data_IF_879722776283
#
_entry.id   IF_879722776283
#
_cell.length_a   1.000
_cell.length_b   1.000
_cell.length_c   1.000
_cell.angle_alpha   90.00
_cell.angle_beta   90.00
_cell.angle_gamma   90.00
#
_symmetry.space_group_name_H-M   'P 1'
#
loop_
_entity.id
_entity.type
_entity.pdbx_description
1 polymer ?
#
# COMPACT_ATOMS: atom_id res chain seq x y z
N UNK A 1 22.59 48.74 -101.31
CA UNK A 1 22.84 48.73 -99.44
C UNK A 1 21.49 47.94 -98.50
N UNK A 2 21.75 47.03 -98.07
CA UNK A 2 20.75 46.53 -97.74
C UNK A 2 21.57 45.79 -95.74
N UNK A 3 20.43 46.72 -95.14
CA UNK A 3 20.98 46.53 -93.75
C UNK A 3 20.70 45.61 -93.22
N UNK A 4 20.98 44.35 -92.13
CA UNK A 4 21.02 43.54 -91.58
C UNK A 4 20.49 43.89 -90.08
N UNK A 5 18.69 43.97 -89.69
CA UNK A 5 18.57 43.95 -88.12
C UNK A 5 19.12 42.86 -87.42
N UNK A 6 19.93 42.96 -86.65
CA UNK A 6 20.29 42.19 -85.33
C UNK A 6 19.00 41.55 -84.39
N UNK A 7 18.42 40.97 -84.12
CA UNK A 7 17.42 40.68 -83.39
C UNK A 7 18.33 40.09 -81.96
N UNK A 8 18.22 40.92 -80.83
CA UNK A 8 18.19 40.23 -79.45
C UNK A 8 17.39 39.22 -79.17
N UNK A 9 17.51 38.34 -78.98
CA UNK A 9 16.76 37.25 -78.23
C UNK A 9 17.48 37.71 -76.57
N UNK A 10 16.32 38.65 -75.92
CA UNK A 10 15.94 37.95 -74.62
C UNK A 10 15.69 37.13 -73.85
N UNK A 11 16.90 36.07 -73.51
CA UNK A 11 16.69 35.03 -72.62
C UNK A 11 16.13 35.03 -71.86
N UNK A 12 14.94 34.44 -70.97
CA UNK A 12 14.33 34.31 -70.19
C UNK A 12 14.67 33.68 -69.15
N UNK A 13 15.51 34.69 -67.66
CA UNK A 13 16.30 34.36 -66.39
C UNK A 13 14.66 34.10 -66.00
N UNK A 14 13.84 34.79 -65.95
CA UNK A 14 12.64 34.45 -64.51
C UNK A 14 12.04 33.48 -64.69
N UNK A 15 12.15 32.08 -65.78
CA UNK A 15 11.81 30.73 -64.48
C UNK A 15 12.00 29.88 -64.07
N UNK A 16 13.62 30.22 -64.54
CA UNK A 16 13.88 29.27 -63.11
C UNK A 16 14.40 29.78 -62.14
N UNK A 17 14.45 30.82 -61.03
CA UNK A 17 13.94 31.14 -60.02
C UNK A 17 12.94 30.96 -59.10
N UNK A 18 11.37 30.59 -59.55
CA UNK A 18 10.43 30.17 -59.33
C UNK A 18 10.44 29.29 -59.13
N UNK A 19 10.73 28.37 -59.79
CA UNK A 19 11.13 26.83 -60.00
C UNK A 19 11.65 26.41 -58.74
N UNK A 20 12.88 26.61 -58.68
CA UNK A 20 13.79 26.38 -57.41
C UNK A 20 13.10 26.87 -56.54
N UNK A 21 12.79 27.85 -55.84
CA UNK A 21 11.82 28.52 -54.54
C UNK A 21 10.61 27.39 -54.75
N UNK A 22 10.06 27.43 -55.40
CA UNK A 22 8.80 25.80 -55.15
C UNK A 22 9.58 24.94 -54.72
N UNK A 23 11.13 24.72 -55.23
CA UNK A 23 11.30 23.29 -54.78
C UNK A 23 11.18 23.44 -53.01
N UNK A 24 11.98 24.59 -53.16
CA UNK A 24 12.70 24.67 -52.11
C UNK A 24 11.46 24.80 -50.34
N UNK A 25 10.55 25.60 -50.79
CA UNK A 25 9.07 25.39 -50.14
C UNK A 25 8.62 24.07 -50.14
N UNK A 26 8.11 23.36 -50.77
CA UNK A 26 7.91 22.08 -50.82
C UNK A 26 8.93 21.41 -50.01
N UNK A 27 9.96 21.00 -50.33
CA UNK A 27 10.65 20.30 -49.05
C UNK A 27 10.51 21.03 -47.67
N UNK A 28 10.33 22.50 -47.38
CA UNK A 28 10.24 22.97 -46.24
C UNK A 28 9.06 22.68 -45.56
N UNK A 29 7.80 22.37 -46.23
CA UNK A 29 6.60 22.06 -46.23
C UNK A 29 6.42 20.35 -45.83
N UNK A 30 7.40 19.43 -46.37
CA UNK A 30 7.14 17.99 -45.91
C UNK A 30 8.41 17.94 -44.92
N UNK A 31 9.28 18.50 -44.34
CA UNK A 31 10.08 18.59 -43.46
C UNK A 31 9.48 18.99 -41.95
N UNK A 32 8.64 20.13 -42.41
CA UNK A 32 7.46 20.59 -41.09
C UNK A 32 6.83 19.75 -40.95
N UNK A 33 5.61 19.04 -41.44
CA UNK A 33 4.87 17.62 -41.88
C UNK A 33 5.40 16.60 -41.01
N UNK A 34 6.53 15.94 -41.40
CA UNK A 34 7.39 15.13 -40.57
C UNK A 34 7.40 15.18 -39.42
N UNK A 35 8.09 16.31 -39.09
CA UNK A 35 9.07 16.63 -37.44
C UNK A 35 7.13 16.93 -36.72
N UNK A 36 6.32 17.66 -37.09
CA UNK A 36 4.89 17.45 -36.36
C UNK A 36 4.85 15.61 -36.42
N UNK A 37 4.68 15.34 -37.31
CA UNK A 37 4.07 13.82 -36.98
C UNK A 37 5.26 13.32 -36.06
N UNK A 38 6.07 13.46 -36.24
CA UNK A 38 7.47 12.66 -35.38
C UNK A 38 7.05 13.42 -33.82
N UNK A 39 7.03 14.49 -33.46
CA UNK A 39 6.57 14.70 -32.11
C UNK A 39 5.45 14.43 -31.89
N UNK A 40 4.75 14.09 -32.40
CA UNK A 40 2.80 13.87 -32.02
C UNK A 40 2.97 12.43 -31.90
N UNK A 41 3.68 11.19 -32.58
CA UNK A 41 4.21 10.20 -32.06
C UNK A 41 4.73 10.21 -31.41
N UNK A 42 6.30 10.98 -30.66
CA UNK A 42 6.53 11.01 -29.62
C UNK A 42 5.67 11.26 -28.05
N UNK A 43 4.77 12.10 -27.72
CA UNK A 43 4.58 12.83 -26.90
C UNK A 43 3.38 11.18 -26.59
N UNK A 44 2.59 10.62 -28.12
CA UNK A 44 1.88 9.65 -27.61
C UNK A 44 2.25 8.94 -26.78
N UNK A 45 3.56 8.12 -27.10
CA UNK A 45 4.26 7.14 -26.73
C UNK A 45 4.90 7.57 -25.30
N UNK A 46 5.13 8.38 -25.06
CA UNK A 46 5.62 9.07 -23.51
C UNK A 46 3.68 8.91 -23.16
N UNK A 47 3.57 9.44 -23.36
CA UNK A 47 1.61 9.56 -22.25
C UNK A 47 1.42 7.69 -22.20
N UNK A 48 1.47 6.97 -23.08
CA UNK A 48 1.23 5.67 -22.86
C UNK A 48 1.94 5.25 -21.78
N UNK A 49 3.53 5.24 -22.10
CA UNK A 49 4.66 4.81 -21.31
C UNK A 49 4.31 5.09 -19.58
N UNK A 50 4.10 6.35 -19.67
CA UNK A 50 3.31 7.10 -18.61
C UNK A 50 2.38 5.96 -17.62
N UNK A 51 1.11 6.19 -18.43
CA UNK A 51 0.20 5.32 -18.05
C UNK A 51 -0.44 3.83 -17.63
N UNK A 52 1.19 2.95 -18.53
CA UNK A 52 1.44 1.77 -18.44
C UNK A 52 2.00 1.92 -16.90
N UNK A 53 3.47 3.13 -16.66
CA UNK A 53 4.20 2.67 -15.62
C UNK A 53 3.16 2.91 -14.42
N UNK A 54 2.48 3.75 -14.61
CA UNK A 54 1.45 4.51 -13.46
C UNK A 54 0.25 3.30 -12.87
N UNK A 55 -0.10 2.00 -14.04
CA UNK A 55 -1.09 0.93 -13.36
C UNK A 55 -0.44 0.05 -12.86
N UNK A 56 1.28 0.03 -13.61
CA UNK A 56 2.49 -0.91 -12.61
C UNK A 56 2.32 -0.79 -10.95
N UNK A 57 2.67 0.48 -11.46
CA UNK A 57 2.81 1.26 -9.89
C UNK A 57 1.43 1.12 -8.73
N UNK A 58 0.44 1.48 -9.25
CA UNK A 58 -0.85 1.23 -8.70
C UNK A 58 -0.94 -0.46 -8.12
N UNK A 59 -0.81 -1.42 -9.08
CA UNK A 59 -0.60 -2.86 -8.90
C UNK A 59 0.24 -3.55 -7.86
N UNK A 60 1.35 -2.79 -7.99
CA UNK A 60 2.50 -3.14 -7.01
C UNK A 60 2.66 -2.55 -5.53
N UNK A 61 1.56 -1.14 -5.74
CA UNK A 61 1.55 -0.90 -4.29
C UNK A 61 0.32 -1.73 -3.70
N UNK A 62 -0.75 -2.46 -4.30
CA UNK A 62 -1.69 -2.98 -3.99
C UNK A 62 -1.05 -4.74 -3.46
N UNK A 63 -0.15 -4.73 -4.31
CA UNK A 63 0.48 -6.21 -3.84
C UNK A 63 1.72 -6.02 -2.52
N UNK A 64 2.46 -4.71 -2.22
CA UNK A 64 2.99 -4.51 -1.23
C UNK A 64 2.15 -4.66 -0.04
N UNK A 65 0.58 -3.66 0.02
CA UNK A 65 0.14 -3.36 1.41
C UNK A 65 -0.30 -4.46 1.35
N UNK A 66 -0.84 -5.78 0.73
CA UNK A 66 -1.58 -6.76 0.75
C UNK A 66 0.03 -7.44 1.88
N UNK A 67 0.87 -7.93 1.33
CA UNK A 67 2.23 -8.82 1.96
C UNK A 67 2.52 -8.07 3.04
N UNK A 68 2.32 -6.90 3.19
CA UNK A 68 2.44 -6.08 4.63
C UNK A 68 1.55 -6.72 5.58
N UNK A 69 0.28 -6.88 5.34
CA UNK A 69 -1.10 -7.30 5.81
C UNK A 69 -0.79 -9.11 6.01
N UNK A 70 -0.69 -9.66 5.34
CA UNK A 70 -0.09 -10.73 5.18
C UNK A 70 0.56 -10.62 6.08
N UNK A 71 1.88 -10.42 6.04
CA UNK A 71 3.16 -10.75 7.40
C UNK A 71 3.18 -10.60 8.45
N UNK A 72 2.28 -9.46 8.59
CA UNK A 72 1.00 -9.07 10.25
C UNK A 72 0.47 -10.66 10.62
N UNK A 73 -0.60 -11.00 9.46
CA UNK A 73 -1.25 -11.96 10.05
C UNK A 73 -0.40 -13.52 10.22
N UNK A 74 0.55 -13.86 9.59
CA UNK A 74 1.17 -14.99 9.53
C UNK A 74 1.81 -15.12 11.27
N UNK A 75 2.43 -13.65 10.98
CA UNK A 75 3.38 -14.01 12.83
C UNK A 75 2.33 -13.91 13.72
N UNK A 76 0.76 -13.36 13.54
CA UNK A 76 0.19 -13.93 14.91
C UNK A 76 -0.19 -14.90 14.60
N UNK A 77 -0.82 -15.46 13.39
CA UNK A 77 -0.99 -17.32 13.89
C UNK A 77 0.16 -17.58 14.42
N UNK A 78 1.31 -17.95 14.24
CA UNK A 78 2.72 -18.25 15.22
C UNK A 78 2.29 -17.86 16.17
N UNK A 79 2.55 -17.10 16.48
CA UNK A 79 2.28 -16.95 18.08
C UNK A 79 1.61 -16.64 18.79
N UNK A 80 0.01 -17.16 18.33
CA UNK A 80 -1.55 -17.20 18.87
C UNK A 80 -1.28 -18.94 18.78
N UNK A 81 -1.01 -19.53 17.62
CA UNK A 81 -1.04 -21.11 17.83
C UNK A 81 0.57 -21.84 18.35
N UNK A 82 0.47 -21.12 19.56
CA UNK A 82 1.45 -21.82 20.49
C UNK A 82 1.25 -22.52 21.57
N UNK A 83 1.47 -23.91 22.07
CA UNK A 83 1.34 -24.38 23.03
C UNK A 83 1.52 -24.23 24.57
N UNK A 84 2.98 -23.70 24.60
CA UNK A 84 3.58 -23.18 25.51
C UNK A 84 2.36 -21.34 25.80
N UNK A 85 2.02 -20.59 24.49
CA UNK A 85 1.38 -19.37 24.64
C UNK A 85 0.10 -20.32 25.27
N UNK A 86 -0.96 -20.85 24.88
CA UNK A 86 -1.86 -21.84 25.47
C UNK A 86 -2.31 -21.94 26.56
N UNK A 87 -0.57 -22.72 26.84
CA UNK A 87 -0.60 -22.94 28.30
C UNK A 87 -0.61 -21.51 29.26
N UNK A 88 0.05 -20.78 28.71
CA UNK A 88 0.79 -19.63 29.55
C UNK A 88 -0.41 -18.54 29.78
N UNK A 89 -0.66 -17.88 28.65
CA UNK A 89 -2.09 -16.74 28.97
C UNK A 89 -3.16 -17.40 29.81
N UNK A 90 -3.57 -18.69 29.08
CA UNK A 90 -4.65 -18.73 30.39
C UNK A 90 -4.58 -19.45 31.97
N UNK A 91 -3.21 -19.67 32.27
CA UNK A 91 -2.23 -19.71 33.41
C UNK A 91 -2.71 -18.70 34.54
N UNK A 92 -3.56 -18.80 35.59
CA UNK A 92 -3.38 -17.41 36.54
C UNK A 92 -1.60 -16.94 36.96
N UNK A 93 -1.18 -17.51 37.13
CA UNK A 93 0.55 -17.19 37.66
C UNK A 93 1.37 -16.75 35.93
N UNK A 94 0.19 -16.67 34.57
CA UNK A 94 0.94 -16.42 33.67
C UNK A 94 1.42 -15.11 33.14
N UNK A 95 1.07 -14.22 33.66
CA UNK A 95 1.44 -12.96 33.51
C UNK A 95 2.56 -12.55 33.08
N UNK A 96 3.46 -12.83 33.60
CA UNK A 96 5.20 -12.32 33.42
C UNK A 96 5.26 -13.21 32.39
N UNK A 97 4.95 -14.28 32.36
CA UNK A 97 5.30 -14.60 30.73
C UNK A 97 4.87 -14.41 29.31
N UNK A 98 3.58 -13.76 29.30
CA UNK A 98 2.70 -12.69 29.08
C UNK A 98 3.08 -12.04 28.35
N UNK A 99 3.51 -11.21 29.12
CA UNK A 99 4.37 -9.85 29.04
C UNK A 99 5.71 -9.97 28.79
N UNK A 100 6.59 -11.01 29.14
CA UNK A 100 8.25 -10.91 28.63
C UNK A 100 7.79 -11.50 26.87
N UNK A 101 6.87 -12.65 26.64
CA UNK A 101 6.64 -12.89 25.30
C UNK A 101 6.52 -12.36 24.04
N UNK A 102 5.06 -11.42 24.50
CA UNK A 102 4.52 -10.71 23.61
C UNK A 102 4.32 -9.45 23.79
N UNK A 103 4.44 -8.36 24.82
CA UNK A 103 4.49 -7.22 25.14
C UNK A 103 5.75 -6.40 24.84
N UNK A 104 6.89 -7.09 25.86
CA UNK A 104 7.96 -6.49 25.55
C UNK A 104 8.75 -6.96 24.08
N UNK A 105 8.30 -7.71 23.09
CA UNK A 105 8.90 -8.70 22.13
C UNK A 105 8.49 -7.38 20.84
N UNK A 106 7.67 -6.35 21.01
CA UNK A 106 7.23 -5.46 20.70
C UNK A 106 8.26 -4.33 20.73
N UNK A 107 8.96 -4.51 20.80
CA UNK A 107 10.49 -3.43 21.39
C UNK A 107 11.03 -3.42 20.04
N UNK A 108 11.22 -2.43 19.34
CA UNK A 108 12.22 -3.01 17.78
C UNK A 108 11.77 -4.22 16.65
N UNK A 109 10.47 -4.47 17.23
CA UNK A 109 10.10 -5.31 16.31
C UNK A 109 10.10 -4.85 14.63
N UNK A 110 10.44 -5.76 13.99
CA UNK A 110 10.50 -5.54 12.19
C UNK A 110 8.78 -6.17 11.77
N UNK A 111 7.78 -6.39 12.82
CA UNK A 111 6.79 -7.68 12.52
C UNK A 111 5.38 -6.99 13.48
N UNK A 112 5.91 -6.11 14.36
CA UNK A 112 4.45 -5.45 14.99
C UNK A 112 5.32 -4.48 16.18
N UNK A 113 4.76 -3.36 16.22
CA UNK A 113 5.14 -2.44 17.41
C UNK A 113 4.12 -2.39 18.40
N UNK A 114 3.02 -2.81 18.66
CA UNK A 114 2.02 -3.23 19.34
C UNK A 114 1.71 -5.02 20.04
N UNK A 115 1.65 -5.27 21.12
CA UNK A 115 1.17 -6.71 21.11
C UNK A 115 0.01 -6.39 22.32
N UNK A 116 -0.62 -6.88 22.63
CA UNK A 116 -2.74 -6.96 23.31
C UNK A 116 -3.09 -8.44 23.49
N UNK A 117 -3.19 -8.62 24.62
CA UNK A 117 -4.15 -9.75 25.02
C UNK A 117 -5.39 -9.18 25.43
N UNK A 118 -6.34 -9.76 24.62
CA UNK A 118 -8.14 -9.08 25.47
C UNK A 118 -8.49 -10.24 25.65
N UNK A 119 -9.87 -10.12 26.46
CA UNK A 119 -10.71 -11.20 26.93
C UNK A 119 -11.98 -11.30 25.56
N UNK A 120 -13.00 -12.31 26.38
CA UNK A 120 -14.13 -12.42 25.47
C UNK A 120 -15.15 -10.89 25.75
N UNK A 121 -14.55 -9.81 26.92
CA UNK A 121 -15.48 -9.28 27.20
C UNK A 121 -14.95 -8.12 26.53
N UNK A 122 -13.72 -8.05 25.92
CA UNK A 122 -13.08 -7.04 24.98
C UNK A 122 -12.18 -5.91 25.98
N UNK A 123 -11.73 -6.50 26.85
CA UNK A 123 -10.51 -6.42 27.95
C UNK A 123 -9.52 -7.23 28.44
N UNK A 124 -8.51 -5.69 28.11
CA UNK A 124 -7.02 -6.12 27.74
C UNK A 124 -6.78 -6.84 29.23
N UNK A 125 -5.88 -7.82 28.70
CA UNK A 125 -5.04 -8.79 30.17
C UNK A 125 -4.01 -7.91 29.73
N UNK A 126 -3.16 -7.60 29.06
CA UNK A 126 -2.30 -6.80 28.43
C UNK A 126 -2.06 -6.02 27.25
N UNK A 127 -2.08 -4.78 27.33
CA UNK A 127 -1.51 -3.95 25.71
C UNK A 127 -0.37 -3.03 26.45
N UNK A 128 0.63 -4.02 25.52
CA UNK A 128 2.12 -2.93 25.18
C UNK A 128 2.37 -2.41 23.52
N UNK A 129 3.23 -1.47 23.73
CA UNK A 129 3.20 -0.46 22.69
C UNK A 129 4.89 0.02 22.34
N UNK A 130 5.57 -0.28 21.69
CA UNK A 130 7.16 -0.34 21.67
C UNK A 130 7.84 -1.01 22.76
N UNK A 131 6.98 -2.28 23.29
CA UNK A 131 7.85 -2.47 24.71
C UNK A 131 7.48 -2.13 26.15
N UNK A 132 6.86 -1.11 25.81
CA UNK A 132 6.25 -0.25 27.04
C UNK A 132 4.77 -0.66 27.29
N UNK A 133 4.20 -0.63 28.64
CA UNK A 133 2.56 -0.87 28.84
C UNK A 133 2.08 0.61 28.43
N UNK A 134 0.81 0.45 27.67
CA UNK A 134 -0.07 1.04 27.65
C UNK A 134 -0.67 1.53 28.50
N UNK A 135 -0.94 3.21 28.24
CA UNK A 135 -1.61 4.10 29.38
C UNK A 135 -3.25 4.20 29.31
N UNK A 136 -3.07 3.85 27.83
CA UNK A 136 -4.53 4.71 27.29
C UNK A 136 -5.71 3.24 27.27
N UNK A 137 -6.98 3.45 26.91
CA UNK A 137 -7.74 2.18 26.92
C UNK A 137 -7.65 1.77 25.37
N UNK A 138 -7.86 0.64 25.04
CA UNK A 138 -8.12 0.39 23.83
C UNK A 138 -9.33 1.21 23.24
N UNK A 139 -10.11 1.22 23.73
CA UNK A 139 -11.16 2.07 23.03
C UNK A 139 -10.96 3.31 22.35
N UNK A 140 -10.07 3.86 23.08
CA UNK A 140 -9.93 5.36 23.35
C UNK A 140 -9.04 5.11 22.08
N UNK A 141 -7.84 4.32 22.05
CA UNK A 141 -6.25 4.13 20.52
C UNK A 141 -6.70 4.08 19.97
N UNK A 142 -7.89 2.55 19.49
CA UNK A 142 -8.41 2.38 18.24
C UNK A 142 -9.88 2.56 18.03
N UNK A 143 -9.99 2.86 16.55
CA UNK A 143 -11.46 3.20 16.37
C UNK A 143 -12.29 1.07 16.25
N UNK A 144 -13.75 1.64 16.38
CA UNK A 144 -14.51 0.26 16.28
C UNK A 144 -14.33 -0.48 15.30
N UNK A 145 -13.35 -0.37 14.66
CA UNK A 145 -13.15 -1.35 13.46
C UNK A 145 -11.58 -2.15 13.80
N UNK A 146 -11.45 -2.12 14.93
CA UNK A 146 -11.17 -3.41 15.92
C UNK A 146 -11.77 -4.42 16.25
N UNK A 147 -13.08 -4.21 16.85
CA UNK A 147 -13.81 -4.58 17.29
C UNK A 147 -14.76 -5.97 16.05
N UNK A 148 -14.57 -5.38 14.94
CA UNK A 148 -15.13 -5.75 14.07
C UNK A 148 -14.16 -6.78 13.41
N UNK A 149 -12.98 -6.66 13.48
CA UNK A 149 -11.81 -7.90 13.54
C UNK A 149 -12.04 -9.03 14.53
N UNK A 150 -12.58 -8.58 15.71
CA UNK A 150 -12.30 -9.50 17.24
C UNK A 150 -13.62 -10.03 17.04
N UNK A 151 -14.64 -9.62 16.06
CA UNK A 151 -16.09 -10.67 16.40
C UNK A 151 -16.24 -11.58 15.11
N UNK A 152 -15.02 -11.25 13.93
CA UNK A 152 -14.69 -12.45 12.48
C UNK A 152 -14.48 -13.58 13.43
N UNK A 153 -13.16 -13.35 14.01
CA UNK A 153 -12.59 -14.27 15.18
C UNK A 153 -13.40 -15.20 15.93
N UNK A 154 -14.24 -14.31 16.81
CA UNK A 154 -15.58 -14.96 17.63
C UNK A 154 -16.38 -15.67 16.99
N UNK A 155 -16.66 -15.59 15.65
CA UNK A 155 -17.91 -15.93 14.54
C UNK A 155 -16.79 -17.04 14.15
N UNK A 156 -16.10 -17.10 13.68
CA UNK A 156 -15.52 -18.61 12.84
C UNK A 156 -15.40 -19.61 13.95
N UNK A 157 -15.22 -19.19 15.37
CA UNK A 157 -14.78 -20.40 16.08
C UNK A 157 -13.00 -21.11 16.23
N UNK A 158 -13.61 -22.18 17.31
CA UNK A 158 -12.03 -22.82 17.31
C UNK A 158 -11.41 -23.79 15.85
N UNK A 159 -12.54 -24.40 15.13
CA UNK A 159 -11.91 -25.18 14.71
C UNK A 159 -11.30 -24.93 13.40
N UNK A 160 -11.66 -23.16 13.04
CA UNK A 160 -10.75 -22.86 11.64
C UNK A 160 -9.51 -21.97 11.32
N UNK A 161 -8.69 -22.38 12.03
CA UNK A 161 -7.49 -21.56 12.73
C UNK A 161 -8.53 -19.95 12.75
N UNK A 162 -9.09 -19.22 13.67
CA UNK A 162 -10.25 -18.43 13.54
C UNK A 162 -9.00 -16.80 13.91
N UNK A 163 -8.55 -16.38 12.61
CA UNK A 163 -7.78 -15.00 12.72
C UNK A 163 -8.42 -14.23 12.16
N UNK A 164 -8.40 -12.49 11.89
CA UNK A 164 -8.82 -12.05 10.84
C UNK A 164 -7.62 -10.73 11.23
N UNK A 165 -7.76 -9.90 10.39
CA UNK A 165 -6.44 -9.09 9.90
C UNK A 165 -7.32 -7.46 8.85
N UNK A 166 -6.84 -6.62 9.19
CA UNK A 166 -7.07 -5.42 8.21
C UNK A 166 -6.35 -3.98 8.77
N UNK A 167 -6.74 -3.05 8.03
CA UNK A 167 -6.05 -1.84 8.65
C UNK A 167 -7.50 -0.76 9.52
N UNK A 168 -6.48 -0.38 10.32
CA UNK A 168 -7.56 0.00 11.51
C UNK A 168 -6.80 1.47 11.62
N UNK A 169 -7.38 2.50 12.02
CA UNK A 169 -7.23 3.91 12.67
C UNK A 169 -7.13 3.85 14.13
N UNK A 170 -5.43 4.14 14.49
CA UNK A 170 -5.82 4.25 15.83
C UNK A 170 -5.12 5.95 16.26
N UNK A 171 -5.13 6.16 17.27
CA UNK A 171 -4.54 8.10 17.78
C UNK A 171 -2.98 8.14 16.95
N UNK A 172 -2.36 6.94 16.96
CA UNK A 172 -1.15 7.15 16.13
C UNK A 172 -1.27 6.84 14.08
N UNK A 173 -2.04 7.09 14.03
CA UNK A 173 -2.90 6.81 12.15
C UNK A 173 -2.75 5.30 12.00
N UNK A 174 -2.67 4.90 10.86
CA UNK A 174 -3.24 3.68 10.52
C UNK A 174 -2.85 2.48 10.91
N UNK A 175 -2.59 1.62 11.36
CA UNK A 175 -1.97 0.26 11.33
C UNK A 175 -2.61 -0.80 10.78
N UNK A 176 -1.95 -1.54 9.87
CA UNK A 176 -2.46 -3.33 9.52
C UNK A 176 -2.74 -3.92 11.33
N UNK A 177 -4.03 -4.29 11.38
CA UNK A 177 -4.40 -4.81 12.97
C UNK A 177 -4.43 -6.78 12.56
N UNK A 178 -4.09 -7.32 13.08
CA UNK A 178 -4.68 -8.73 12.94
C UNK A 178 -4.79 -9.40 15.02
N UNK A 179 -5.88 -9.89 14.59
CA UNK A 179 -6.42 -10.80 15.46
C UNK A 179 -6.49 -11.94 15.44
N UNK A 180 -6.04 -13.02 16.88
CA UNK A 180 -6.33 -14.45 15.93
C UNK A 180 -6.74 -15.21 17.86
N UNK A 181 -7.14 -16.11 17.78
CA UNK A 181 -7.67 -17.24 19.18
C UNK A 181 -6.04 -17.60 19.60
N UNK A 182 -5.78 -17.38 20.71
CA UNK A 182 -4.94 -18.01 21.25
C UNK A 182 -5.49 -19.94 21.50
N UNK A 183 -4.60 -20.40 21.19
CA UNK A 183 -4.90 -21.95 20.91
C UNK A 183 -3.71 -22.77 20.91
N UNK A 184 -4.04 -23.97 21.21
CA UNK A 184 -2.37 -25.25 20.91
C UNK A 184 -2.37 -25.00 19.53
N UNK A 185 -1.47 -25.63 19.20
CA UNK A 185 -0.95 -26.04 17.40
C UNK A 185 -1.75 -26.84 16.90
N UNK A 186 -2.26 -27.93 18.10
CA UNK A 186 -3.37 -28.66 17.40
C UNK A 186 -5.11 -28.36 17.45
N UNK A 187 -5.05 -26.76 17.55
CA UNK A 187 -6.53 -26.71 17.39
C UNK A 187 -7.27 -26.76 18.92
N UNK A 188 -6.65 -27.40 20.21
CA UNK A 188 -7.11 -27.68 21.23
C UNK A 188 -7.38 -26.07 22.06
N UNK A 189 -8.37 -25.81 22.78
CA UNK A 189 -8.45 -25.01 23.49
C UNK A 189 -8.06 -24.89 25.10
N UNK A 190 -7.51 -24.13 26.36
CA UNK A 190 -7.23 -24.36 27.34
C UNK A 190 -8.38 -23.97 28.01
N UNK A 191 -9.08 -23.31 27.34
CA UNK A 191 -10.43 -22.67 28.54
C UNK A 191 -11.70 -23.07 27.69
N UNK A 192 -13.10 -23.15 28.23
CA UNK A 192 -14.49 -22.99 27.97
C UNK A 192 -14.87 -21.68 27.27
N UNK A 193 -15.89 -21.75 26.32
CA UNK A 193 -16.05 -20.78 25.59
C UNK A 193 -16.35 -19.46 27.16
N UNK A 194 -16.51 -18.29 26.50
CA UNK A 194 -16.82 -17.77 27.19
C UNK A 194 -15.66 -16.71 28.07
N UNK A 195 -14.38 -17.26 27.74
CA UNK A 195 -13.01 -17.52 29.00
C UNK A 195 -11.87 -17.73 27.84
N UNK A 196 -11.98 -17.42 26.48
CA UNK A 196 -11.10 -17.28 25.31
C UNK A 196 -10.59 -15.77 25.48
N UNK A 197 -9.05 -15.64 25.20
CA UNK A 197 -7.90 -15.09 25.34
C UNK A 197 -7.41 -14.60 23.69
N UNK A 198 -7.90 -13.46 23.02
CA UNK A 198 -7.00 -13.49 21.83
C UNK A 198 -6.14 -12.22 21.67
N UNK A 199 -4.97 -12.59 20.86
CA UNK A 199 -4.04 -11.84 20.83
C UNK A 199 -4.37 -11.10 19.48
N UNK A 200 -3.57 -9.69 20.00
CA UNK A 200 -3.84 -8.58 18.46
C UNK A 200 -2.58 -8.27 18.77
N UNK A 201 -1.68 -8.33 17.59
CA UNK A 201 -0.80 -7.37 16.75
C UNK A 201 -1.12 -6.40 15.97
N UNK A 202 -0.30 -5.21 16.16
CA UNK A 202 -0.74 -4.15 15.00
C UNK A 202 0.87 -3.68 14.72
N UNK A 203 0.48 -3.31 13.46
CA UNK A 203 1.99 -2.55 12.66
C UNK A 203 1.64 -1.14 12.09
N UNK A 204 2.18 -0.44 12.93
CA UNK A 204 1.75 1.19 12.16
C UNK A 204 2.10 1.12 10.86
N UNK A 205 1.40 1.85 9.75
CA UNK A 205 2.33 2.36 8.80
C UNK A 205 2.75 3.69 8.30
N UNK A 206 3.99 3.89 9.20
CA UNK A 206 4.07 5.34 9.37
C UNK A 206 4.94 6.09 8.12
N UNK A 207 5.48 7.04 7.95
CA UNK A 207 6.22 7.25 7.11
C UNK A 207 7.81 6.64 6.57
N UNK A 208 8.41 6.28 7.50
CA UNK A 208 9.41 5.64 7.66
C UNK A 208 9.12 4.13 6.72
N UNK A 209 8.20 3.23 7.39
CA UNK A 209 7.37 2.17 6.75
C UNK A 209 6.78 2.45 5.04
N UNK A 210 6.60 3.73 5.05
CA UNK A 210 5.76 3.60 3.47
C UNK A 210 6.40 4.18 3.13
N UNK A 211 7.94 4.60 3.42
CA UNK A 211 9.30 4.78 2.77
C UNK A 211 10.20 3.81 2.21
N UNK A 212 10.34 2.80 2.89
CA UNK A 212 10.72 1.63 2.82
C UNK A 212 9.90 0.82 2.57
N UNK A 213 8.74 0.58 2.01
CA UNK A 213 7.61 -0.03 0.87
C UNK A 213 8.45 0.34 -0.09
N UNK A 214 8.10 2.01 -0.61
CA UNK A 214 8.75 2.35 -1.79
C UNK A 214 9.65 1.93 -2.42
N UNK A 215 10.71 1.95 -1.58
CA UNK A 215 12.06 1.30 -2.17
C UNK A 215 12.41 -0.36 -2.29
N UNK A 216 11.53 -1.26 -1.27
CA UNK A 216 11.43 -2.21 -1.88
C UNK A 216 10.95 -2.86 -2.81
N UNK A 217 9.69 -1.77 -3.21
CA UNK A 217 8.97 -2.04 -4.33
C UNK A 217 9.41 -1.49 -5.73
N UNK A 218 10.22 -0.74 -5.71
CA UNK A 218 10.69 0.40 -6.54
C UNK A 218 9.77 1.11 -6.63
N UNK A 219 9.03 1.75 -6.20
CA UNK A 219 8.04 2.87 -6.05
C UNK A 219 8.14 4.04 -5.35
N UNK A 220 8.41 5.22 -6.66
CA UNK A 220 8.29 6.52 -6.13
C UNK A 220 7.75 7.26 -5.83
N UNK A 221 8.09 8.05 -5.07
CA UNK A 221 7.03 9.20 -4.45
C UNK A 221 5.79 8.05 -3.57
N UNK A 222 6.18 6.70 -3.07
CA UNK A 222 4.60 6.45 -2.49
C UNK A 222 4.70 7.29 -0.62
N UNK A 223 3.35 7.61 -0.70
CA UNK A 223 3.33 8.48 0.59
C UNK A 223 1.36 8.11 0.94
N UNK A 224 1.20 8.43 2.41
CA UNK A 224 0.12 8.34 2.69
C UNK A 224 -0.43 9.82 2.59
N UNK A 225 -1.99 9.52 2.18
CA UNK A 225 -2.42 10.54 1.86
C UNK A 225 -4.12 10.51 2.68
N UNK A 226 -4.48 11.63 2.98
CA UNK A 226 -5.76 11.68 3.78
C UNK A 226 -7.33 11.53 2.52
N UNK A 227 -7.64 10.78 3.13
CA UNK A 227 -8.93 10.42 1.69
C UNK A 227 -9.56 11.46 0.95
N UNK A 228 -9.46 12.74 1.48
CA UNK A 228 -10.28 14.03 0.99
C UNK A 228 -9.22 14.54 -0.20
N UNK A 229 -7.57 14.01 0.12
CA UNK A 229 -7.15 15.05 -0.69
C UNK A 229 -7.27 13.90 -2.09
N UNK A 230 -7.81 14.75 -3.52
CA UNK A 230 -7.62 14.81 -4.81
C UNK A 230 -5.79 14.26 -5.25
N UNK A 231 -6.01 12.83 -6.23
CA UNK A 231 -4.83 12.22 -6.37
C UNK A 231 -5.23 11.46 -7.83
N UNK A 232 -4.65 11.88 -9.19
CA UNK A 232 -4.40 11.17 -9.97
C UNK A 232 -4.70 9.77 -10.14
N UNK A 233 -3.17 9.30 -9.05
CA UNK A 233 -3.25 8.04 -8.97
C UNK A 233 -2.87 7.31 -7.48
N UNK A 234 -4.04 6.55 -7.24
CA UNK A 234 -4.18 6.26 -5.71
C UNK A 234 -4.62 4.68 -5.69
N UNK A 235 -4.20 4.51 -4.47
CA UNK A 235 -4.98 2.87 -3.93
C UNK A 235 -5.43 3.13 -2.21
N UNK A 236 -6.45 2.66 -2.55
CA UNK A 236 -7.50 3.75 -1.15
C UNK A 236 -6.83 1.97 -0.15
N UNK A 237 -6.61 2.41 0.95
CA UNK A 237 -6.82 1.54 2.24
C UNK A 237 -8.00 1.47 2.91
N UNK A 238 -8.68 0.91 3.35
CA UNK A 238 -10.08 0.74 4.05
C UNK A 238 -9.34 -0.23 5.05
N UNK A 239 -10.96 0.09 5.94
CA UNK A 239 -11.03 -0.31 7.26
C UNK A 239 -11.82 -1.99 7.11
N UNK A 240 -12.33 -2.38 7.77
CA UNK A 240 -12.89 -3.91 7.93
C UNK A 240 -14.17 -3.92 7.77
N UNK A 241 -15.10 -2.70 7.93
CA UNK A 241 -15.98 -2.77 6.99
C UNK A 241 -16.22 -1.72 6.41
N UNK A 242 -14.95 -1.56 5.57
CA UNK A 242 -14.92 -0.82 4.16
C UNK A 242 -15.03 0.70 3.94
N UNK A 243 -15.18 1.83 5.29
CA UNK A 243 -14.45 2.95 5.65
C UNK A 243 -13.24 3.49 4.82
N UNK A 244 -12.87 4.11 3.95
CA UNK A 244 -11.42 4.68 3.63
C UNK A 244 -11.08 5.35 4.65
N UNK A 245 -9.89 4.98 4.98
CA UNK A 245 -8.88 5.49 6.16
C UNK A 245 -7.75 6.48 5.15
N UNK A 246 -6.73 5.93 3.96
CA UNK A 246 -6.13 6.86 3.27
C UNK A 246 -6.28 6.58 1.78
N UNK A 247 -5.02 6.77 1.04
CA UNK A 247 -4.65 6.50 -0.23
C UNK A 247 -3.63 7.12 -0.77
#
# INVERSE_FOLDING_TARGET
MRTVAKSRSRGSGIGRHTTVTGVLFSFAVIVAVVTIMVLTALERVAENANLLDDERSRETTIGALKTFEDQLGATLDDYAAWDDAATNVYAPDGMAWTVSNYGEMSVNSALFDMAIVIDDERKAIIAYRDGQPMEESLTDFFAPSLWTLLDKVKAAGPADRPQAAGFVTTKRGIAAVGVALVRKKSGALEAPAGQHRYLVFARHLDDDRVTGLGQTYVIGGLRLAPPALEADYFVPIADPTGAMLAK
#
